data_IF_281632365155
#
_entry.id   IF_281632365155
#
_cell.length_a   1.000
_cell.length_b   1.000
_cell.length_c   1.000
_cell.angle_alpha   90.00
_cell.angle_beta   90.00
_cell.angle_gamma   90.00
#
_symmetry.space_group_name_H-M   'P 1'
#
loop_
_entity.id
_entity.type
_entity.pdbx_description
1 polymer ?
#
# COMPACT_ATOMS: atom_id res chain seq x y z
N UNK A 1 10.33 -43.22 -6.60
CA UNK A 1 9.79 -41.90 -5.96
C UNK A 1 9.91 -41.05 -7.23
N UNK A 2 9.12 -40.81 -8.14
CA UNK A 2 8.84 -39.70 -9.13
C UNK A 2 7.50 -39.09 -9.08
N UNK A 3 7.35 -37.35 -8.71
CA UNK A 3 6.37 -36.80 -9.17
C UNK A 3 5.47 -36.09 -7.67
N UNK A 4 6.22 -35.33 -6.75
CA UNK A 4 5.67 -34.28 -5.65
C UNK A 4 5.57 -33.19 -5.74
N UNK A 5 6.95 -32.74 -6.37
CA UNK A 5 7.30 -31.34 -6.67
C UNK A 5 7.24 -31.17 -8.71
N UNK A 6 6.19 -31.12 -9.44
CA UNK A 6 6.00 -30.79 -10.73
C UNK A 6 4.66 -29.86 -10.09
N UNK A 7 5.03 -28.57 -8.96
CA UNK A 7 4.11 -27.77 -9.08
C UNK A 7 3.77 -26.74 -10.00
N UNK A 8 2.86 -26.38 -11.04
CA UNK A 8 2.77 -25.63 -12.48
C UNK A 8 3.07 -24.14 -11.62
N UNK A 9 3.94 -23.80 -12.16
CA UNK A 9 4.14 -22.28 -11.49
C UNK A 9 3.04 -21.28 -11.66
N UNK A 10 2.08 -21.50 -12.23
CA UNK A 10 0.68 -20.97 -12.48
C UNK A 10 -0.25 -21.15 -11.10
N UNK A 11 0.08 -22.16 -10.70
CA UNK A 11 -0.70 -22.68 -9.52
C UNK A 11 0.09 -21.97 -8.32
N UNK A 12 1.47 -21.94 -8.04
CA UNK A 12 1.90 -21.33 -7.07
C UNK A 12 1.39 -20.24 -7.15
N UNK A 13 1.56 -19.23 -8.26
CA UNK A 13 1.27 -17.77 -8.53
C UNK A 13 -0.38 -17.44 -7.50
N UNK A 14 -1.03 -17.96 -8.20
CA UNK A 14 -2.12 -17.89 -7.74
C UNK A 14 -2.74 -18.21 -6.02
N UNK A 15 -2.15 -19.13 -5.58
CA UNK A 15 -2.09 -19.60 -3.87
C UNK A 15 -1.32 -18.45 -3.19
N UNK A 16 -0.14 -17.58 -4.59
CA UNK A 16 0.61 -16.52 -3.88
C UNK A 16 -0.49 -15.42 -3.25
N UNK A 17 -0.97 -14.71 -4.63
CA UNK A 17 -2.22 -14.15 -5.39
C UNK A 17 -3.47 -14.36 -3.73
N UNK A 18 -4.07 -15.00 -3.67
CA UNK A 18 -4.79 -15.26 -2.51
C UNK A 18 -4.92 -15.28 -1.71
N UNK A 19 -3.15 -15.60 -0.97
CA UNK A 19 -2.93 -15.43 0.06
C UNK A 19 -2.58 -13.75 0.82
N UNK A 20 -2.08 -13.01 -0.48
CA UNK A 20 -1.64 -11.46 -0.28
C UNK A 20 -3.18 -11.00 -0.52
N UNK A 21 -4.14 -11.26 -1.08
CA UNK A 21 -5.58 -10.62 -1.23
C UNK A 21 -6.14 -11.16 0.11
N UNK A 22 -5.99 -12.33 1.10
CA UNK A 22 -6.56 -12.19 2.43
C UNK A 22 -5.66 -11.52 3.59
N UNK A 23 -4.16 -11.26 3.28
CA UNK A 23 -3.71 -10.05 3.93
C UNK A 23 -4.41 -9.18 3.58
N UNK A 24 -4.60 -8.44 2.67
CA UNK A 24 -4.95 -7.12 2.20
C UNK A 24 -6.10 -7.30 3.29
N UNK A 25 -7.07 -8.32 3.18
CA UNK A 25 -8.37 -7.84 3.67
C UNK A 25 -8.07 -7.91 5.11
N UNK A 26 -6.93 -8.60 5.89
CA UNK A 26 -6.74 -9.03 7.60
C UNK A 26 -6.50 -7.04 7.63
N UNK A 27 -5.37 -6.60 6.96
CA UNK A 27 -5.06 -5.07 7.36
C UNK A 27 -5.92 -4.11 7.06
N UNK A 28 -6.77 -4.33 6.10
CA UNK A 28 -8.05 -3.62 6.24
C UNK A 28 -8.76 -3.48 7.51
N UNK A 29 -8.90 -4.33 7.64
CA UNK A 29 -10.25 -4.76 9.00
C UNK A 29 -9.43 -4.29 10.71
N UNK A 30 -7.90 -4.67 10.26
CA UNK A 30 -7.02 -4.25 11.24
C UNK A 30 -7.00 -2.57 11.18
N UNK A 31 -7.00 -1.72 10.22
CA UNK A 31 -6.91 -0.40 10.14
C UNK A 31 -8.55 0.14 10.54
N UNK A 32 -9.51 -0.62 9.77
CA UNK A 32 -10.79 0.05 10.28
C UNK A 32 -11.32 0.16 11.65
N UNK A 33 -10.66 -1.04 12.54
CA UNK A 33 -10.95 -1.35 14.00
C UNK A 33 -9.90 -0.38 14.77
N UNK A 34 -8.86 -0.15 14.38
CA UNK A 34 -7.69 0.70 14.91
C UNK A 34 -8.11 2.13 14.82
N UNK A 35 -8.98 2.38 13.84
CA UNK A 35 -9.41 4.41 13.23
C UNK A 35 -10.92 4.14 14.46
N UNK A 36 -11.78 3.56 14.24
CA UNK A 36 -12.96 3.22 15.64
C UNK A 36 -12.33 3.51 16.79
N UNK A 37 -11.59 2.50 17.44
CA UNK A 37 -10.75 2.62 19.29
C UNK A 37 -9.75 4.55 18.83
N UNK A 38 -9.58 4.90 18.03
CA UNK A 38 -9.22 6.27 17.59
C UNK A 38 -9.99 7.22 18.05
N UNK A 39 -11.19 6.94 17.21
CA UNK A 39 -12.13 8.24 17.40
C UNK A 39 -13.28 7.90 18.65
N UNK A 40 -12.96 6.49 19.48
CA UNK A 40 -13.75 6.60 20.26
C UNK A 40 -12.78 7.02 21.57
N UNK A 41 -11.50 7.36 21.59
CA UNK A 41 -11.00 7.57 22.69
C UNK A 41 -10.98 9.95 22.01
N UNK A 42 -10.77 10.06 20.43
CA UNK A 42 -10.83 11.07 20.63
C UNK A 42 -12.30 12.15 21.36
N UNK A 43 -13.45 11.19 21.19
CA UNK A 43 -14.56 11.69 22.07
C UNK A 43 -14.52 11.55 23.31
N UNK A 44 -13.69 11.08 24.23
CA UNK A 44 -13.64 10.94 25.46
C UNK A 44 -12.64 12.19 26.13
N UNK A 45 -11.80 12.58 25.24
CA UNK A 45 -10.39 13.53 26.20
C UNK A 45 -10.30 14.86 24.81
N UNK A 46 -10.65 15.79 24.97
CA UNK A 46 -10.95 16.71 24.23
C UNK A 46 -9.48 18.06 24.09
N UNK A 47 -8.39 17.30 25.08
CA UNK A 47 -7.26 18.40 25.35
C UNK A 47 -6.81 18.65 23.89
N UNK A 48 -6.20 19.41 23.69
CA UNK A 48 -4.95 20.08 22.16
C UNK A 48 -4.36 19.41 21.89
N UNK A 49 -3.47 18.70 23.06
CA UNK A 49 -2.03 18.36 23.29
C UNK A 49 -2.79 17.26 22.30
N UNK A 50 -3.34 15.71 23.30
CA UNK A 50 -4.00 14.69 22.99
C UNK A 50 -4.45 14.89 21.01
N UNK A 51 -4.51 15.54 20.94
CA UNK A 51 -5.40 16.40 19.29
C UNK A 51 -3.83 16.02 18.16
N UNK A 52 -2.94 16.37 18.90
CA UNK A 52 -1.77 16.53 17.60
C UNK A 52 -0.82 15.08 17.60
N UNK A 53 -0.82 14.76 19.09
CA UNK A 53 -0.48 13.16 18.96
C UNK A 53 -1.13 11.82 17.96
N UNK A 54 -2.36 12.03 17.75
CA UNK A 54 -3.39 11.28 17.71
C UNK A 54 -3.77 11.50 16.24
N UNK A 55 -3.53 12.27 15.97
CA UNK A 55 -3.53 12.76 14.82
C UNK A 55 -3.05 12.23 13.10
N UNK A 56 -1.55 12.10 13.59
CA UNK A 56 -0.53 11.36 13.11
C UNK A 56 -0.86 9.95 12.73
N UNK A 57 -0.96 8.88 13.62
CA UNK A 57 -1.48 7.94 13.28
C UNK A 57 -2.68 7.67 13.19
N UNK A 58 -4.21 8.54 13.25
CA UNK A 58 -5.30 8.50 12.22
C UNK A 58 -4.92 8.67 10.68
N UNK A 59 -4.04 9.67 10.23
CA UNK A 59 -4.13 9.77 8.90
C UNK A 59 -3.20 8.81 8.29
N UNK A 60 -2.03 8.30 9.08
CA UNK A 60 -0.95 6.77 8.70
C UNK A 60 -2.25 5.48 8.40
N UNK A 61 -3.69 5.24 9.18
CA UNK A 61 -4.20 4.11 9.33
C UNK A 61 -5.12 4.23 8.12
N UNK A 62 -5.58 5.52 7.95
CA UNK A 62 -6.22 6.00 6.60
C UNK A 62 -5.57 5.35 5.47
N UNK A 63 -4.03 5.91 5.52
CA UNK A 63 -3.21 5.59 4.20
C UNK A 63 -3.16 4.21 3.91
N UNK A 64 -2.69 3.81 4.98
CA UNK A 64 -3.23 1.97 5.05
C UNK A 64 -4.33 1.47 4.80
N UNK A 65 -5.44 1.61 4.97
CA UNK A 65 -6.99 1.35 4.79
C UNK A 65 -6.79 1.82 2.98
N UNK A 66 -6.63 2.80 2.71
CA UNK A 66 -6.58 3.20 1.11
C UNK A 66 -5.53 2.50 0.00
N UNK A 67 -4.50 2.86 0.45
CA UNK A 67 -3.50 1.54 -0.23
C UNK A 67 -3.79 0.26 -0.10
N UNK A 68 -4.47 -0.48 1.16
CA UNK A 68 -4.49 -2.07 0.61
C UNK A 68 -6.36 -1.95 -0.16
N UNK A 69 -6.81 -0.98 0.02
CA UNK A 69 -7.63 -0.99 -1.23
C UNK A 69 -7.23 -1.20 -2.54
N UNK A 70 -6.05 -0.69 -2.77
CA UNK A 70 -5.92 -0.14 -4.09
C UNK A 70 -4.60 -1.52 -4.42
N UNK A 71 -3.89 -2.13 -3.79
CA UNK A 71 -3.35 -3.28 -3.86
C UNK A 71 -4.66 -4.59 -3.96
N UNK A 72 -5.64 -4.34 -3.10
CA UNK A 72 -6.36 -5.43 -3.69
C UNK A 72 -6.92 -4.97 -5.19
N UNK A 73 -7.48 -4.04 -5.56
CA UNK A 73 -7.29 -3.99 -7.25
C UNK A 73 -6.71 -4.54 -7.51
N UNK A 74 -5.70 -3.84 -7.48
CA UNK A 74 -4.22 -4.50 -8.35
C UNK A 74 -3.78 -6.09 -8.40
N UNK A 75 -3.89 -6.44 -7.24
CA UNK A 75 -4.35 -8.45 -7.44
C UNK A 75 -5.39 -8.60 -7.81
N UNK A 76 -6.58 -8.33 -7.98
CA UNK A 76 -7.72 -8.36 -8.51
C UNK A 76 -7.78 -8.60 -10.30
N UNK A 77 -6.83 -7.19 -10.73
CA UNK A 77 -6.69 -7.18 -12.11
C UNK A 77 -5.61 -8.25 -12.32
N UNK A 78 -4.48 -8.58 -11.84
CA UNK A 78 -3.97 -9.53 -11.98
C UNK A 78 -4.56 -10.75 -12.14
N UNK A 79 -5.31 -11.50 -11.02
CA UNK A 79 -6.08 -12.12 -11.18
C UNK A 79 -6.58 -12.70 -12.52
N UNK A 80 -7.36 -11.55 -12.88
CA UNK A 80 -8.01 -11.60 -14.32
C UNK A 80 -7.32 -11.84 -15.63
N UNK A 81 -6.00 -12.02 -15.29
CA UNK A 81 -4.95 -11.95 -16.57
C UNK A 81 -4.75 -10.59 -16.89
N UNK A 82 -4.90 -9.29 -16.38
CA UNK A 82 -5.04 -8.14 -17.00
C UNK A 82 -3.79 -7.59 -16.24
N UNK A 83 -2.31 -7.68 -16.34
CA UNK A 83 -1.56 -7.93 -15.86
C UNK A 83 -0.43 -6.23 -16.00
N UNK A 84 -0.44 -6.19 -17.48
CA UNK A 84 0.52 -4.89 -18.03
C UNK A 84 -0.93 -4.27 -18.92
N UNK A 85 -1.54 -3.06 -17.79
CA UNK A 85 -2.42 -2.48 -17.88
C UNK A 85 -1.49 -1.07 -17.59
N UNK A 86 -2.36 -0.25 -18.35
CA UNK A 86 -2.20 1.78 -17.89
C UNK A 86 -2.34 1.84 -16.58
N UNK A 87 -4.02 1.11 -16.55
CA UNK A 87 -4.61 1.04 -14.94
C UNK A 87 -4.18 0.21 -14.37
N UNK A 88 -3.30 -0.36 -14.43
CA UNK A 88 -2.36 -1.20 -13.04
C UNK A 88 -1.30 -0.52 -12.64
N UNK A 89 -0.43 0.36 -14.04
CA UNK A 89 0.46 1.23 -13.74
C UNK A 89 -0.14 2.69 -12.82
N UNK A 90 -0.93 2.73 -13.26
CA UNK A 90 -1.80 4.19 -12.20
C UNK A 90 -1.82 3.50 -10.71
N UNK A 91 -2.40 2.55 -10.55
CA UNK A 91 -2.94 2.22 -9.14
C UNK A 91 -1.21 1.94 -8.26
N UNK A 92 -0.31 1.47 -8.82
CA UNK A 92 1.01 1.38 -7.90
C UNK A 92 1.55 2.43 -8.05
N UNK A 93 1.44 3.76 -8.79
CA UNK A 93 1.77 4.69 -8.67
C UNK A 93 0.94 5.66 -7.54
N UNK A 94 0.09 5.45 -7.91
CA UNK A 94 -1.00 5.89 -6.52
C UNK A 94 -0.70 5.08 -5.30
N UNK A 95 -0.34 4.04 -5.36
CA UNK A 95 0.21 3.46 -3.63
C UNK A 95 1.53 4.03 -3.24
N UNK A 96 2.21 3.93 -4.41
CA UNK A 96 3.36 4.49 -3.84
C UNK A 96 3.72 5.63 -3.86
N UNK A 97 2.51 7.26 -4.25
CA UNK A 97 2.23 8.85 -3.61
C UNK A 97 1.87 8.46 -2.24
N UNK A 98 0.76 7.31 -1.75
CA UNK A 98 -0.15 8.00 -0.75
C UNK A 98 1.18 7.26 0.43
N UNK A 99 1.69 6.21 -0.03
CA UNK A 99 2.96 5.72 1.33
C UNK A 99 3.81 6.68 1.22
N UNK A 100 4.63 7.95 0.42
CA UNK A 100 5.18 8.69 0.20
C UNK A 100 4.66 10.15 0.94
N UNK A 101 3.45 10.54 0.62
CA UNK A 101 2.42 11.48 1.22
C UNK A 101 2.62 10.91 2.71
N UNK A 102 2.48 9.82 3.33
CA UNK A 102 2.35 9.38 4.75
C UNK A 102 3.42 9.67 5.56
N UNK A 103 4.45 9.25 4.60
CA UNK A 103 6.24 9.74 5.00
C UNK A 103 6.55 10.90 5.60
N UNK A 104 5.99 11.73 4.35
CA UNK A 104 6.37 13.31 4.98
C UNK A 104 5.57 13.70 5.68
N UNK A 105 4.08 13.40 5.60
CA UNK A 105 2.92 13.97 6.83
C UNK A 105 3.16 13.65 7.96
N UNK A 106 3.92 12.35 8.69
CA UNK A 106 4.67 11.83 9.30
C UNK A 106 5.85 12.79 9.95
N UNK A 107 6.39 13.22 9.20
CA UNK A 107 7.89 14.08 9.40
C UNK A 107 7.77 15.39 9.38
N UNK A 108 6.66 15.75 8.96
CA UNK A 108 6.66 17.13 9.43
C UNK A 108 5.83 16.92 10.66
N UNK A 109 4.59 16.29 11.42
CA UNK A 109 4.30 16.02 12.86
C UNK A 109 5.19 15.61 13.59
N UNK A 110 6.57 14.99 13.47
CA UNK A 110 7.55 14.65 14.21
C UNK A 110 8.50 15.87 14.42
N UNK A 111 8.46 17.07 13.58
CA UNK A 111 9.00 18.31 14.20
C UNK A 111 8.40 18.76 14.79
N UNK A 112 6.83 18.94 15.10
CA UNK A 112 6.31 19.37 15.65
C UNK A 112 5.80 18.19 17.41
N UNK A 113 5.85 17.21 17.42
CA UNK A 113 5.75 16.34 18.76
C UNK A 113 6.59 15.52 18.37
N UNK A 114 7.59 15.46 19.76
CA UNK A 114 8.71 14.86 20.07
C UNK A 114 8.04 13.41 20.18
N UNK A 115 7.35 12.43 19.37
CA UNK A 115 7.04 11.33 19.96
C UNK A 115 8.24 10.45 19.20
N UNK A 116 9.13 9.86 20.02
CA UNK A 116 10.61 8.94 19.97
C UNK A 116 9.98 7.52 18.92
N UNK A 117 8.53 7.36 18.62
CA UNK A 117 8.48 6.30 17.91
C UNK A 117 8.32 6.68 16.20
N UNK A 118 7.80 7.97 15.99
CA UNK A 118 7.65 8.53 15.03
C UNK A 118 8.93 8.91 14.21
N UNK A 119 10.12 9.22 14.77
CA UNK A 119 11.09 9.77 14.07
C UNK A 119 11.70 8.31 13.63
N UNK A 120 11.84 6.95 13.42
CA UNK A 120 12.18 5.74 12.51
C UNK A 120 11.59 5.54 11.34
N UNK A 121 9.81 5.73 11.98
CA UNK A 121 8.85 5.04 11.20
C UNK A 121 8.80 6.11 9.83
N UNK A 122 8.95 6.98 10.07
CA UNK A 122 8.62 8.13 8.75
C UNK A 122 9.44 7.66 7.62
N UNK A 123 10.70 7.42 8.39
CA UNK A 123 11.55 7.82 6.71
C UNK A 123 11.75 6.04 6.19
N UNK A 124 11.28 4.76 6.91
CA UNK A 124 10.96 3.68 6.32
C UNK A 124 9.71 3.49 5.36
N UNK A 125 8.38 4.59 5.53
CA UNK A 125 7.82 4.92 4.86
C UNK A 125 8.19 5.85 3.26
N UNK A 126 8.47 6.78 3.64
CA UNK A 126 9.88 7.48 2.74
C UNK A 126 10.26 6.79 1.84
N UNK A 127 11.30 5.54 2.14
CA UNK A 127 12.28 4.58 1.34
C UNK A 127 11.14 3.48 0.38
N UNK A 128 10.17 3.33 1.12
CA UNK A 128 8.94 2.24 0.61
C UNK A 128 8.41 3.08 -0.31
N UNK A 129 7.96 4.58 0.20
CA UNK A 129 7.34 4.90 -1.27
C UNK A 129 7.81 5.26 -2.48
N UNK A 130 9.58 5.72 -2.25
CA UNK A 130 10.10 6.25 -3.41
C UNK A 130 10.57 4.55 -4.59
N UNK A 131 10.44 3.65 -3.75
CA UNK A 131 10.81 2.62 -4.05
C UNK A 131 9.32 2.03 -4.87
N UNK A 132 8.03 2.04 -4.58
CA UNK A 132 6.91 1.71 -5.21
C UNK A 132 6.71 2.66 -6.35
N UNK A 133 6.96 3.94 -6.19
CA UNK A 133 6.82 4.98 -7.33
C UNK A 133 7.96 4.38 -8.72
N UNK A 134 9.31 4.14 -7.89
CA UNK A 134 9.87 3.26 -8.76
C UNK A 134 9.62 2.22 -9.62
N UNK A 135 9.02 1.36 -8.88
CA UNK A 135 8.18 0.29 -9.59
C UNK A 135 7.63 0.31 -10.58
N UNK A 136 6.49 1.64 -9.99
CA UNK A 136 5.49 1.92 -11.05
C UNK A 136 5.79 2.93 -12.19
N UNK A 137 6.91 3.52 -12.15
CA UNK A 137 7.68 3.96 -13.45
C UNK A 137 8.09 2.66 -14.33
N UNK A 138 8.80 2.12 -14.07
CA UNK A 138 9.29 0.81 -14.60
C UNK A 138 8.10 -0.29 -15.71
N UNK A 139 7.06 -0.32 -14.83
CA UNK A 139 5.68 -0.88 -15.19
C UNK A 139 5.09 0.05 -16.17
N UNK A 140 5.44 1.21 -16.18
CA UNK A 140 4.75 2.14 -17.52
C UNK A 140 5.47 1.81 -18.02
N UNK A 141 6.83 1.75 -18.37
CA UNK A 141 7.43 1.89 -19.20
C UNK A 141 7.16 0.69 -20.17
N UNK A 142 7.31 -0.57 -19.07
CA UNK A 142 7.17 -1.78 -19.36
C UNK A 142 5.82 -2.04 -20.34
N UNK A 143 4.42 -1.35 -20.12
CA UNK A 143 3.39 -1.35 -20.79
C UNK A 143 3.15 -0.55 -22.40
N UNK A 144 4.25 0.53 -22.23
CA UNK A 144 4.30 1.49 -23.74
C UNK A 144 5.02 0.24 -24.31
N UNK A 145 6.70 -0.60 -24.02
CA UNK A 145 7.36 -1.05 -24.63
C UNK A 145 6.32 -2.45 -25.28
N UNK A 146 5.16 -2.66 -25.04
CA UNK A 146 4.17 -3.65 -24.91
C UNK A 146 3.14 -3.11 -26.25
N UNK A 147 2.96 -2.04 -25.62
CA UNK A 147 2.15 -1.65 -27.26
C UNK A 147 2.50 -1.00 -28.09
N UNK A 148 4.00 -0.65 -27.85
CA UNK A 148 4.68 -0.20 -29.34
C UNK A 148 5.40 -1.71 -30.19
N UNK A 149 5.11 -3.09 -29.49
CA UNK A 149 5.20 -4.06 -30.43
C UNK A 149 4.30 -4.22 -30.68
N UNK A 150 3.03 -4.48 -30.56
CA UNK A 150 1.90 -5.01 -31.02
C UNK A 150 1.42 -4.09 -32.10
N UNK A 151 2.12 -2.64 -32.40
CA UNK A 151 1.57 -1.54 -33.64
C UNK A 151 2.68 -1.93 -34.90
N UNK A 152 3.53 -2.49 -34.52
CA UNK A 152 4.56 -3.06 -35.52
C UNK A 152 4.45 -4.34 -36.39
N UNK A 153 3.18 -5.29 -35.99
CA UNK A 153 2.72 -6.29 -35.86
C UNK A 153 1.71 -6.25 -37.25
#
# INVERSE_FOLDING_TARGET
MKSLFSKDPKQELEVVMTCLMFICFCCLLISFIQNAMLCFDLGKDDTDDFLWIMLPQSVTLLAMAVCSILIFCLLRNVKRKKVFTKENSTLIVAIGGIVELNGLLQGFFGTFVSVSNLRQTYLIYILLGVFILFIGCVFKIGVRMKEEQELTI
#
